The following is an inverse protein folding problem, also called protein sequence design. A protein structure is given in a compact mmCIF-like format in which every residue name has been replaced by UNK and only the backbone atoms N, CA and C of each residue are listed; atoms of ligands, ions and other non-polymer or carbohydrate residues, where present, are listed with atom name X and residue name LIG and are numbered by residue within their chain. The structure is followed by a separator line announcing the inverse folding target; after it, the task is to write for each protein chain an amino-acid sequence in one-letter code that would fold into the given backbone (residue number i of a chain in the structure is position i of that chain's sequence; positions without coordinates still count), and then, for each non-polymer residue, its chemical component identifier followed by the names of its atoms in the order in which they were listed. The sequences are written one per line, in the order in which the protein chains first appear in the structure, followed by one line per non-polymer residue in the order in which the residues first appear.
data_IF_493203472085
#
_entry.id   IF_493203472085
#
_cell.length_a   1.000
_cell.length_b   1.000
_cell.length_c   1.000
_cell.angle_alpha   90.00
_cell.angle_beta   90.00
_cell.angle_gamma   90.00
#
_symmetry.space_group_name_H-M   'P 1'
#
loop_
_entity.id
_entity.type
_entity.pdbx_description
1 polymer ?
#
# COMPACT_ATOMS: atom_id res chain seq x y z
N UNK A 1 -11.15 0.68 -14.55
CA UNK A 1 -12.18 1.11 -13.91
C UNK A 1 -12.40 1.05 -12.38
N UNK A 2 -11.92 2.20 -11.49
CA UNK A 2 -12.59 1.90 -9.93
C UNK A 2 -14.24 0.91 -9.73
N UNK A 3 -14.34 0.14 -10.56
CA UNK A 3 -15.87 -0.23 -9.71
C UNK A 3 -15.95 -0.17 -8.35
N UNK A 4 -17.39 0.38 -7.76
CA UNK A 4 -17.93 0.40 -6.55
C UNK A 4 -17.39 -0.75 -5.28
N UNK A 5 -16.23 -2.06 -6.07
CA UNK A 5 -15.95 -2.85 -5.46
C UNK A 5 -14.54 -2.25 -4.42
N UNK A 6 -14.05 -1.92 -3.34
CA UNK A 6 -13.13 -1.75 -2.72
C UNK A 6 -12.11 -2.56 -2.89
N UNK A 7 -11.92 -3.45 -4.19
CA UNK A 7 -10.72 -4.23 -4.73
C UNK A 7 -10.03 -3.64 -5.69
N UNK A 8 -8.54 -3.92 -6.07
CA UNK A 8 -7.74 -4.03 -6.78
C UNK A 8 -7.50 -4.90 -7.29
N UNK A 9 -7.40 -5.07 -8.95
CA UNK A 9 -6.89 -6.52 -9.46
C UNK A 9 -5.51 -6.23 -9.58
N UNK A 10 -4.45 -7.41 -9.41
CA UNK A 10 -2.78 -7.06 -9.62
C UNK A 10 -2.91 -8.14 -10.65
N UNK A 11 -2.41 -8.04 -11.88
CA UNK A 11 -1.85 -9.04 -12.72
C UNK A 11 -1.58 -8.72 -13.92
N UNK A 12 -0.75 -9.78 -14.83
CA UNK A 12 -0.24 -8.98 -16.17
C UNK A 12 -1.36 -8.90 -17.11
N UNK A 13 -2.44 -9.56 -16.88
CA UNK A 13 -3.70 -8.86 -17.12
C UNK A 13 -4.24 -7.57 -17.30
N UNK A 14 -4.21 -6.85 -15.85
CA UNK A 14 -3.70 -5.30 -15.91
C UNK A 14 -2.47 -4.59 -16.22
N UNK A 15 -1.68 -5.03 -16.75
CA UNK A 15 -0.59 -4.40 -17.23
C UNK A 15 0.84 -4.37 -15.57
N UNK A 16 0.57 -5.45 -14.64
CA UNK A 16 1.04 -5.93 -13.84
C UNK A 16 1.73 -6.42 -13.82
N UNK A 17 3.46 -6.65 -13.42
CA UNK A 17 4.53 -7.80 -13.99
C UNK A 17 4.38 -8.27 -12.28
N UNK A 18 3.54 -9.48 -12.30
CA UNK A 18 3.89 -10.12 -10.43
C UNK A 18 4.77 -11.66 -10.72
N UNK A 19 5.37 -12.21 -9.59
CA UNK A 19 5.67 -13.06 -9.57
C UNK A 19 5.04 -14.38 -9.98
N UNK A 20 5.64 -15.45 -11.34
CA UNK A 20 4.76 -16.58 -12.08
C UNK A 20 3.71 -15.74 -12.46
N UNK A 21 3.25 -15.00 -12.67
CA UNK A 21 2.32 -14.38 -13.56
C UNK A 21 0.73 -14.53 -12.58
N UNK A 22 1.02 -14.58 -11.66
CA UNK A 22 -0.05 -14.91 -10.62
C UNK A 22 -0.82 -13.67 -10.26
N UNK A 23 -2.24 -13.68 -10.42
CA UNK A 23 -3.32 -12.52 -10.56
C UNK A 23 -3.78 -12.33 -8.98
N UNK A 24 -4.10 -11.64 -8.78
CA UNK A 24 -4.32 -11.25 -7.16
C UNK A 24 -5.23 -10.79 -7.30
N UNK A 25 -6.33 -10.06 -6.13
CA UNK A 25 -7.26 -9.07 -5.75
C UNK A 25 -6.57 -8.51 -4.49
N UNK A 26 -6.60 -7.26 -4.43
CA UNK A 26 -6.51 -6.63 -3.02
C UNK A 26 -7.52 -6.17 -2.49
N UNK A 27 -7.83 -5.75 -1.39
CA UNK A 27 -8.55 -4.96 -0.77
C UNK A 27 -8.37 -3.34 -0.25
N UNK A 28 -8.86 -2.51 -0.80
CA UNK A 28 -8.53 -1.22 -0.35
C UNK A 28 -9.38 -0.87 0.52
N UNK A 29 -8.65 0.04 1.28
CA UNK A 29 -9.87 0.98 2.34
C UNK A 29 -10.56 1.96 1.39
N UNK A 30 -11.82 2.70 1.69
CA UNK A 30 -12.46 3.83 1.69
C UNK A 30 -11.76 5.02 1.13
N UNK A 31 -10.98 5.25 2.26
CA UNK A 31 -9.85 6.66 2.26
C UNK A 31 -9.23 6.44 1.25
N UNK A 32 -8.63 5.54 0.73
CA UNK A 32 -6.96 5.20 -0.10
C UNK A 32 -8.18 4.90 -1.81
N UNK A 33 -8.81 4.62 -1.59
CA UNK A 33 -10.15 4.52 -2.75
C UNK A 33 -10.10 5.76 -2.90
N UNK A 34 -10.57 6.70 -2.11
CA UNK A 34 -10.89 8.08 -2.70
C UNK A 34 -9.89 9.06 -2.58
N UNK A 35 -8.76 8.77 -2.40
CA UNK A 35 -7.05 9.05 -2.56
C UNK A 35 -6.83 9.10 -3.95
N UNK A 36 -7.05 7.74 -4.43
CA UNK A 36 -6.73 7.29 -5.94
C UNK A 36 -7.62 7.82 -6.70
N UNK A 37 -8.96 7.82 -6.76
CA UNK A 37 -10.00 8.81 -7.30
C UNK A 37 -9.63 10.31 -7.42
N UNK A 38 -9.21 10.94 -6.37
CA UNK A 38 -9.24 12.24 -6.06
C UNK A 38 -7.93 12.47 -7.50
N UNK A 39 -6.84 11.73 -6.73
CA UNK A 39 -5.26 11.46 -8.24
C UNK A 39 -5.65 11.43 -9.49
N UNK A 40 -7.02 10.88 -9.70
CA UNK A 40 -6.65 10.19 -10.96
C UNK A 40 -7.30 11.44 -11.71
N UNK A 41 -8.48 12.22 -11.06
CA UNK A 41 -8.89 12.96 -12.12
C UNK A 41 -8.33 14.38 -11.85
N UNK A 42 -7.79 14.88 -10.78
CA UNK A 42 -6.95 15.91 -10.30
C UNK A 42 -6.66 16.74 -11.74
N UNK A 43 -6.08 17.98 -11.42
CA UNK A 43 -5.33 18.58 -12.46
C UNK A 43 -4.18 18.42 -12.50
N UNK A 44 -3.30 18.08 -11.53
CA UNK A 44 -1.91 17.53 -11.65
C UNK A 44 -1.43 16.56 -12.57
N UNK A 45 -2.44 15.37 -12.31
CA UNK A 45 -2.29 14.19 -13.32
C UNK A 45 -2.68 14.68 -14.38
N UNK A 46 -3.79 15.07 -14.99
CA UNK A 46 -3.98 15.73 -15.99
C UNK A 46 -2.95 16.50 -17.02
N UNK A 47 -2.25 17.43 -16.32
CA UNK A 47 -1.22 18.27 -17.09
C UNK A 47 0.23 17.62 -17.47
N UNK A 48 0.21 16.47 -16.55
CA UNK A 48 1.38 15.17 -16.64
C UNK A 48 0.87 14.62 -17.77
N UNK A 49 -0.46 13.84 -18.19
CA UNK A 49 -0.70 13.43 -19.50
C UNK A 49 -0.56 13.99 -20.36
N UNK A 50 -0.74 15.41 -20.55
CA UNK A 50 -0.37 15.80 -21.94
C UNK A 50 0.61 15.80 -22.34
N UNK A 51 1.70 15.50 -21.63
CA UNK A 51 3.20 15.21 -22.48
C UNK A 51 3.40 13.34 -23.01
N UNK A 52 2.58 12.72 -22.57
CA UNK A 52 2.29 11.38 -22.44
C UNK A 52 0.77 11.22 -22.17
N UNK A 53 0.50 10.36 -23.34
CA UNK A 53 -0.81 9.41 -22.68
C UNK A 53 -1.01 8.04 -22.11
N UNK A 54 -0.75 8.36 -20.84
CA UNK A 54 -0.07 6.77 -20.03
C UNK A 54 -1.94 6.99 -19.37
N UNK A 55 -2.27 5.41 -19.64
CA UNK A 55 -3.51 4.18 -19.48
C UNK A 55 -3.01 4.58 -17.85
N UNK A 56 -1.65 4.26 -17.26
CA UNK A 56 -1.24 3.91 -15.85
C UNK A 56 -1.56 4.82 -14.65
N UNK A 57 -2.82 4.55 -13.77
CA UNK A 57 -2.96 5.62 -12.70
C UNK A 57 -1.82 6.67 -11.65
N UNK A 58 -0.51 5.46 -11.99
CA UNK A 58 0.24 6.92 -11.62
C UNK A 58 1.58 6.76 -12.46
N UNK A 59 1.32 8.52 -12.15
CA UNK A 59 2.63 8.97 -13.66
C UNK A 59 4.01 9.71 -13.28
N UNK A 60 4.78 9.71 -13.62
CA UNK A 60 6.24 10.57 -13.88
C UNK A 60 5.63 12.46 -13.71
N UNK A 61 6.86 12.71 -13.61
CA UNK A 61 6.48 14.48 -14.24
C UNK A 61 6.43 14.84 -15.76
N UNK A 62 6.97 13.41 -16.55
CA UNK A 62 6.85 13.52 -17.83
C UNK A 62 5.81 12.70 -18.73
N UNK A 63 5.16 12.43 -17.45
CA UNK A 63 3.84 11.83 -18.14
C UNK A 63 4.08 10.50 -18.27
N UNK A 64 5.44 9.44 -17.88
CA UNK A 64 5.67 8.48 -18.46
C UNK A 64 4.79 7.02 -17.23
N UNK A 65 4.54 6.05 -17.17
CA UNK A 65 4.41 5.10 -15.97
C UNK A 65 5.37 5.64 -15.08
N UNK A 66 4.79 5.58 -13.77
CA UNK A 66 5.77 5.54 -12.60
C UNK A 66 6.05 4.05 -12.01
N UNK A 67 7.77 4.02 -12.33
CA UNK A 67 8.51 3.18 -12.18
C UNK A 67 8.89 2.81 -11.02
N UNK A 68 9.30 0.95 -10.84
CA UNK A 68 9.54 0.76 -9.14
C UNK A 68 10.93 1.97 -8.97
N UNK A 69 11.50 2.10 -9.59
CA UNK A 69 13.03 3.13 -9.09
C UNK A 69 12.28 4.32 -9.06
N UNK A 70 11.30 5.12 -9.41
CA UNK A 70 10.99 6.22 -9.12
C UNK A 70 10.45 5.89 -7.64
N UNK A 71 9.65 4.95 -6.92
CA UNK A 71 8.94 4.52 -6.07
C UNK A 71 10.54 4.39 -5.00
N UNK A 72 11.35 3.85 -5.25
CA UNK A 72 12.71 3.54 -4.50
C UNK A 72 13.12 5.33 -4.08
N UNK A 73 13.34 5.73 -5.19
CA UNK A 73 13.80 7.06 -4.82
C UNK A 73 13.21 7.86 -4.28
N UNK A 74 11.24 8.11 -4.64
CA UNK A 74 11.01 8.93 -3.27
C UNK A 74 10.52 8.38 -2.42
N UNK A 75 10.46 7.14 -1.57
CA UNK A 75 10.72 6.63 -0.51
C UNK A 75 12.37 6.72 0.03
N UNK A 76 13.29 7.18 -0.67
CA UNK A 76 14.60 7.44 -0.01
C UNK A 76 14.61 9.30 0.30
N UNK A 77 13.52 9.67 -0.73
CA UNK A 77 13.61 10.99 -0.29
C UNK A 77 12.89 11.14 0.94
N UNK A 78 11.46 10.60 1.73
CA UNK A 78 11.04 10.37 2.42
C UNK A 78 11.53 10.44 3.77
N UNK A 79 12.24 9.37 3.20
CA UNK A 79 13.23 8.71 4.70
C UNK A 79 14.02 9.41 4.88
N UNK A 80 14.96 10.27 3.85
CA UNK A 80 16.06 10.73 4.71
C UNK A 80 15.60 12.55 5.25
N UNK A 81 13.83 12.84 4.97
CA UNK A 81 13.44 13.49 5.47
C UNK A 81 13.23 13.51 7.08
N UNK A 82 12.48 12.12 6.86
CA UNK A 82 12.10 11.78 8.20
C UNK A 82 13.46 11.87 9.16
N UNK A 83 14.80 11.29 8.71
CA UNK A 83 16.29 11.16 9.55
C UNK A 83 16.61 12.61 9.67
N UNK A 84 16.18 13.56 9.11
CA UNK A 84 15.85 14.64 9.53
C UNK A 84 15.78 15.60 10.34
N UNK A 85 14.29 15.46 10.45
CA UNK A 85 13.08 15.68 11.01
C UNK A 85 13.74 15.18 12.61
N UNK A 86 13.41 13.85 13.05
CA UNK A 86 13.32 13.38 13.74
C UNK A 86 14.74 12.97 14.78
N UNK A 87 15.96 13.65 13.80
CA UNK A 87 17.51 13.13 14.14
C UNK A 87 17.44 11.68 14.42
N UNK A 88 16.64 10.77 13.98
CA UNK A 88 16.72 9.14 14.20
C UNK A 88 17.01 8.45 13.00
N UNK A 89 17.71 7.66 13.33
CA UNK A 89 17.49 6.74 11.95
C UNK A 89 16.59 5.58 11.34
N UNK A 90 16.36 5.87 9.95
CA UNK A 90 15.61 5.05 9.91
C UNK A 90 15.63 4.55 8.64
N UNK A 91 15.93 3.40 9.25
CA UNK A 91 16.68 1.99 7.87
C UNK A 91 15.60 1.46 7.37
N UNK A 92 14.46 1.61 7.09
CA UNK A 92 13.43 1.30 6.94
C UNK A 92 13.43 1.15 5.02
N UNK A 93 12.59 0.19 4.49
CA UNK A 93 12.66 0.17 3.16
C UNK A 93 10.92 -0.10 2.48
N UNK A 94 11.15 -0.09 1.08
CA UNK A 94 9.31 -0.46 0.46
C UNK A 94 8.97 -1.34 0.89
N UNK A 95 9.86 -2.28 1.34
CA UNK A 95 9.18 -3.82 1.60
C UNK A 95 9.07 -3.65 2.46
N UNK A 96 9.39 -2.71 3.69
CA UNK A 96 8.88 -2.64 4.96
C UNK A 96 7.77 -2.43 5.18
N UNK A 97 6.85 -1.84 4.02
CA UNK A 97 5.74 -1.47 3.73
C UNK A 97 4.50 -2.62 3.49
N UNK A 98 5.03 -3.78 2.80
CA UNK A 98 4.10 -4.72 2.67
C UNK A 98 4.25 -5.42 3.82
N UNK A 99 5.09 -5.25 4.69
CA UNK A 99 5.23 -6.16 5.86
C UNK A 99 4.37 -5.21 6.90
N UNK A 100 4.12 -3.99 6.73
CA UNK A 100 3.38 -3.18 7.86
C UNK A 100 1.71 -3.74 7.18
N UNK A 101 1.73 -3.59 6.08
CA UNK A 101 0.45 -3.63 5.35
C UNK A 101 0.00 -4.88 5.98
N UNK A 102 0.55 -6.09 5.57
CA UNK A 102 0.67 -7.26 6.67
C UNK A 102 0.11 -7.29 7.84
N UNK A 103 0.94 -7.16 8.37
CA UNK A 103 0.65 -7.00 10.11
C UNK A 103 -0.47 -6.93 10.56
N UNK A 104 -0.89 -5.26 9.98
CA UNK A 104 -2.15 -4.82 10.36
C UNK A 104 -3.48 -4.73 9.82
N UNK A 105 -3.14 -5.37 8.16
CA UNK A 105 -4.25 -6.21 7.71
C UNK A 105 -4.67 -7.69 8.70
N UNK A 106 -4.08 -8.22 9.38
CA UNK A 106 -3.97 -9.42 9.46
C UNK A 106 -4.86 -9.31 11.40
N UNK A 107 -3.73 -8.50 11.89
CA UNK A 107 -4.56 -8.16 13.01
C UNK A 107 -6.32 -7.76 12.77
N UNK A 108 -6.33 -6.46 12.03
CA UNK A 108 -8.10 -6.95 11.72
C UNK A 108 -8.82 -7.55 11.68
N UNK A 109 -8.52 -8.80 10.73
CA UNK A 109 -9.00 -9.75 10.30
C UNK A 109 -8.73 -10.74 11.34
N UNK A 110 -8.20 -10.32 12.93
CA UNK A 110 -8.18 -11.33 13.74
C UNK A 110 -8.93 -10.92 15.05
N UNK A 111 -9.69 -9.70 14.76
CA UNK A 111 -10.21 -8.34 15.75
C UNK A 111 -11.84 -8.87 15.24
N UNK A 112 -11.80 -9.11 13.55
CA UNK A 112 -13.34 -9.02 13.35
C UNK A 112 -13.70 -10.81 13.76
N UNK A 113 -12.89 -11.64 13.95
CA UNK A 113 -13.34 -12.69 14.71
C UNK A 113 -12.79 -13.95 13.40
N UNK A 114 -12.42 -13.32 12.27
CA UNK A 114 -11.73 -14.44 10.95
C UNK A 114 -10.56 -15.16 11.42
N UNK A 115 -10.42 -15.86 12.98
CA UNK A 115 -9.06 -16.29 12.81
C UNK A 115 -8.23 -17.78 11.72
N UNK A 116 -9.58 -18.67 11.33
CA UNK A 116 -8.86 -19.61 10.57
C UNK A 116 -8.94 -19.12 9.24
N UNK A 117 -9.52 -18.18 8.63
CA UNK A 117 -9.20 -17.49 7.49
C UNK A 117 -8.82 -16.60 7.26
N UNK A 118 -8.19 -15.95 8.46
CA UNK A 118 -7.01 -14.70 8.50
C UNK A 118 -6.13 -14.96 7.26
N UNK A 119 -5.29 -15.97 7.96
CA UNK A 119 -3.77 -16.50 7.53
C UNK A 119 -4.20 -16.80 5.72
N UNK A 120 -5.01 -18.06 5.23
CA UNK A 120 -5.54 -18.11 4.07
C UNK A 120 -5.80 -16.68 3.04
N UNK A 121 -6.74 -15.82 3.67
CA UNK A 121 -7.35 -14.62 2.97
C UNK A 121 -5.73 -13.52 2.95
N UNK A 122 -5.13 -13.70 4.46
CA UNK A 122 -3.78 -12.68 3.76
C UNK A 122 -2.62 -13.00 2.83
N UNK A 123 -2.69 -14.19 3.13
CA UNK A 123 -2.04 -15.53 1.90
C UNK A 123 -2.22 -14.84 0.43
N UNK A 124 -3.28 -14.86 0.03
CA UNK A 124 -4.06 -14.38 -1.26
C UNK A 124 -4.20 -13.09 -1.37
N UNK A 125 -4.11 -12.11 -0.72
CA UNK A 125 -3.83 -10.62 -1.15
C UNK A 125 -2.18 -10.18 -0.92
N UNK A 126 -1.72 -10.87 -0.31
CA UNK A 126 -0.35 -10.41 -0.47
C UNK A 126 0.29 -11.59 -1.43
N UNK A 127 -0.33 -12.84 -1.93
CA UNK A 127 0.45 -13.73 -3.20
C UNK A 127 1.27 -14.20 -2.68
N UNK A 128 1.74 -14.82 -1.13
CA UNK A 128 2.48 -16.12 -0.86
C UNK A 128 2.09 -17.24 -0.88
N UNK A 129 3.32 -17.77 -1.65
CA UNK A 129 3.01 -19.26 -1.80
C UNK A 129 3.13 -20.39 -0.70
N UNK A 130 3.44 -19.48 0.53
CA UNK A 130 3.47 -20.59 1.82
C UNK A 130 3.26 -20.21 2.91
N UNK A 131 2.56 -20.64 3.84
CA UNK A 131 1.23 -20.31 4.53
C UNK A 131 2.94 -19.87 6.17
N UNK A 132 4.06 -20.34 6.02
CA UNK A 132 4.63 -20.32 7.10
C UNK A 132 5.11 -18.93 6.70
N UNK A 133 5.28 -18.00 5.41
CA UNK A 133 5.45 -16.90 5.18
C UNK A 133 4.55 -15.74 6.05
N UNK A 134 2.88 -15.99 6.07
CA UNK A 134 2.15 -15.13 6.68
C UNK A 134 1.94 -15.99 8.09
N UNK A 135 2.27 -16.68 8.73
CA UNK A 135 2.37 -17.05 10.00
C UNK A 135 3.35 -16.70 11.22
N UNK A 136 4.85 -15.81 10.05
CA UNK A 136 5.50 -14.81 10.95
C UNK A 136 5.08 -13.90 11.07
N UNK A 137 3.92 -13.21 10.54
CA UNK A 137 3.28 -12.09 10.92
C UNK A 137 2.61 -12.41 11.70
N UNK A 138 1.64 -13.24 12.32
CA UNK A 138 1.00 -13.88 13.27
C UNK A 138 1.96 -13.70 14.78
N UNK A 139 3.05 -14.19 14.48
CA UNK A 139 4.18 -14.66 15.55
C UNK A 139 4.32 -13.35 16.25
N UNK A 140 4.40 -12.49 15.31
CA UNK A 140 4.78 -10.61 15.80
C UNK A 140 3.69 -10.25 16.06
N UNK A 141 2.43 -10.25 15.81
CA UNK A 141 1.19 -10.11 16.12
C UNK A 141 1.33 -10.35 18.12
N UNK A 142 1.06 -11.32 18.32
CA UNK A 142 0.95 -12.51 19.18
C UNK A 142 2.50 -11.68 20.23
N UNK A 143 3.29 -11.44 19.81
CA UNK A 143 4.49 -10.54 20.62
C UNK A 143 4.50 -9.12 21.02
N UNK A 144 3.62 -8.88 19.94
CA UNK A 144 3.63 -7.36 20.70
C UNK A 144 2.17 -6.44 20.90
N UNK A 145 1.73 -6.59 22.00
CA UNK A 145 0.33 -6.16 22.40
C UNK A 145 0.19 -4.47 21.81
N UNK A 146 1.27 -3.91 21.68
CA UNK A 146 1.44 -2.68 21.29
C UNK A 146 0.84 -2.24 19.90
N UNK A 147 0.62 -3.04 18.88
CA UNK A 147 0.32 -2.73 17.87
C UNK A 147 -1.16 -1.98 17.17
N UNK A 148 -1.97 -2.04 18.16
CA UNK A 148 -3.25 -1.21 17.81
C UNK A 148 -2.91 0.30 18.36
N UNK A 149 -2.00 0.91 18.49
CA UNK A 149 -1.65 2.20 18.94
C UNK A 149 -0.78 2.87 17.90
N UNK A 150 -0.32 2.04 17.05
CA UNK A 150 0.10 2.20 15.91
C UNK A 150 -0.59 2.57 15.14
N UNK A 151 -1.34 1.82 14.59
CA UNK A 151 -2.14 1.54 13.80
C UNK A 151 -3.57 3.13 13.55
N UNK A 152 -3.84 3.07 14.50
CA UNK A 152 -4.73 3.99 15.18
C UNK A 152 -3.79 5.64 14.84
N UNK A 153 -2.79 5.68 15.04
CA UNK A 153 -1.19 6.61 14.67
C UNK A 153 -1.30 6.73 12.87
N UNK A 154 -1.47 5.32 12.18
CA UNK A 154 -1.24 5.60 10.79
C UNK A 154 -2.72 6.51 10.33
N UNK A 155 -3.63 5.62 11.29
CA UNK A 155 -5.10 6.36 10.15
C UNK A 155 -5.13 7.63 10.91
N UNK A 156 -4.88 8.28 11.81
CA UNK A 156 -5.04 9.57 11.98
C UNK A 156 -3.98 10.68 11.12
N UNK A 157 -2.47 9.91 10.70
CA UNK A 157 -1.49 10.81 9.99
C UNK A 157 -2.21 10.59 8.30
N UNK A 158 -2.59 9.70 8.36
CA UNK A 158 -3.68 9.44 6.76
C UNK A 158 -4.87 10.70 6.59
N UNK A 159 -5.31 10.45 8.08
CA UNK A 159 -6.73 11.15 7.26
C UNK A 159 -6.27 13.02 7.68
N UNK A 160 -5.41 13.49 8.36
CA UNK A 160 -4.42 14.35 8.78
C UNK A 160 -3.91 15.07 7.37
N UNK A 161 -3.43 14.39 6.42
CA UNK A 161 -2.45 14.71 5.25
C UNK A 161 -3.48 14.48 4.00
N UNK A 162 -4.80 14.08 4.35
CA UNK A 162 -5.78 14.20 3.25
C UNK A 162 -6.82 15.64 3.41
N UNK A 163 -6.50 15.99 4.97
CA UNK A 163 -7.21 17.25 4.59
C UNK A 163 -6.18 19.04 4.34
N UNK A 164 -4.80 18.35 4.56
CA UNK A 164 -3.72 19.62 4.38
C UNK A 164 -3.92 19.27 2.61
N UNK A 165 -4.48 18.39 2.01
CA UNK A 165 -4.22 18.64 0.36
C UNK A 165 -5.71 18.59 -0.82
N UNK A 166 -6.22 19.28 0.37
CA UNK A 166 -7.36 19.82 -0.58
C UNK A 166 -7.41 21.28 -0.65
#
# INVERSE_FOLDING_TARGET
EFSDKSEVKIGPMNGVATKYGKERKVEISPSLRALLVGYAKSKRRRLRLKKNNSSFLLVSKSGAPFSPNNVQQSFRRLRNAVERETSSLFSHTTHDLRATYCTYRLASLLEIGMQKDAVTQMMAWMGHSSEATTWKYVDFLERKKNVREAASFLDTILEESLYESI
#
